data_IF_125416594100
#
_entry.id   IF_125416594100
#
_cell.length_a   1.000
_cell.length_b   1.000
_cell.length_c   1.000
_cell.angle_alpha   90.00
_cell.angle_beta   90.00
_cell.angle_gamma   90.00
#
_symmetry.space_group_name_H-M   'P 1'
#
loop_
_entity.id
_entity.type
_entity.pdbx_description
1 polymer ?
#
# COMPACT_ATOMS: atom_id res chain seq x y z
N UNK A 1 51.61 17.34 16.25
CA UNK A 1 51.10 17.02 16.70
C UNK A 1 49.48 16.65 15.85
N UNK A 2 50.01 15.18 15.70
CA UNK A 2 48.80 14.76 14.28
C UNK A 2 47.40 14.38 15.27
N UNK A 3 46.40 15.03 15.17
CA UNK A 3 45.48 14.74 15.85
C UNK A 3 44.89 13.52 15.37
N UNK A 4 45.41 12.11 16.03
CA UNK A 4 45.01 10.62 15.09
C UNK A 4 43.57 10.36 16.00
N UNK A 5 43.08 10.82 15.35
CA UNK A 5 41.10 10.52 15.35
C UNK A 5 40.95 8.88 15.86
N UNK A 6 40.59 8.55 16.63
CA UNK A 6 40.19 7.36 16.91
C UNK A 6 39.09 6.49 15.77
N UNK A 7 39.14 5.29 15.70
CA UNK A 7 38.07 5.17 14.63
C UNK A 7 36.22 4.91 15.48
N UNK A 8 36.89 4.78 16.90
CA UNK A 8 35.43 5.31 18.05
C UNK A 8 34.67 6.89 17.70
N UNK A 9 36.00 7.67 17.50
CA UNK A 9 35.21 9.04 17.62
C UNK A 9 34.64 9.48 16.66
N UNK A 10 35.00 8.88 15.23
CA UNK A 10 34.76 8.93 13.76
C UNK A 10 33.60 8.58 13.59
N UNK A 11 33.16 7.25 14.23
CA UNK A 11 32.06 6.12 14.63
C UNK A 11 30.87 7.71 14.92
N UNK A 12 31.05 7.84 16.44
CA UNK A 12 30.08 8.38 17.26
C UNK A 12 30.12 9.85 16.39
N UNK A 13 30.98 10.91 15.61
CA UNK A 13 30.24 11.81 15.13
C UNK A 13 29.67 11.65 13.97
N UNK A 14 30.38 10.42 13.26
CA UNK A 14 29.12 10.25 11.97
C UNK A 14 26.92 9.69 12.36
N UNK A 15 27.77 8.85 13.58
CA UNK A 15 26.33 8.73 14.35
C UNK A 15 25.33 9.70 14.38
N UNK A 16 25.91 10.97 15.25
CA UNK A 16 25.24 11.93 15.72
C UNK A 16 24.98 13.38 14.26
N UNK A 17 25.65 12.80 13.12
CA UNK A 17 25.31 13.59 12.02
C UNK A 17 24.59 12.98 11.47
N UNK A 18 24.18 11.71 11.31
CA UNK A 18 22.88 10.87 10.57
C UNK A 18 21.62 11.15 11.65
N UNK A 19 21.92 11.34 12.29
CA UNK A 19 20.61 11.34 13.75
C UNK A 19 19.88 13.13 13.24
N UNK A 20 21.15 14.02 13.41
CA UNK A 20 20.74 14.93 12.93
C UNK A 20 19.73 15.33 11.33
N UNK A 21 20.12 14.45 10.84
CA UNK A 21 19.36 14.66 9.29
C UNK A 21 18.41 13.67 9.34
N UNK A 22 17.88 12.30 10.16
CA UNK A 22 16.60 11.58 10.34
C UNK A 22 15.86 12.89 10.92
N UNK A 23 16.05 13.35 12.05
CA UNK A 23 15.67 14.32 13.13
C UNK A 23 15.04 15.78 11.84
N UNK A 24 15.82 16.26 11.33
CA UNK A 24 15.75 17.12 10.65
C UNK A 24 14.22 16.87 9.36
N UNK A 25 14.61 15.59 8.88
CA UNK A 25 13.69 14.83 7.90
C UNK A 25 12.14 14.94 8.10
N UNK A 26 12.21 14.58 9.76
CA UNK A 26 10.80 14.40 10.08
C UNK A 26 10.02 15.97 10.84
N UNK A 27 11.36 16.61 10.86
CA UNK A 27 10.65 18.18 11.21
C UNK A 27 9.97 18.50 9.63
N UNK A 28 10.81 18.56 8.51
CA UNK A 28 10.30 18.55 7.05
C UNK A 28 8.78 18.21 6.67
N UNK A 29 8.98 16.74 7.52
CA UNK A 29 6.96 16.03 7.21
C UNK A 29 6.43 16.39 7.94
N UNK A 30 6.58 17.33 8.89
CA UNK A 30 5.93 17.39 9.52
C UNK A 30 4.79 18.29 9.19
N UNK A 31 5.88 19.45 8.51
CA UNK A 31 5.40 20.73 8.69
C UNK A 31 4.89 20.83 6.45
N UNK A 32 4.73 19.71 5.69
CA UNK A 32 4.45 19.40 4.83
C UNK A 32 2.64 18.54 5.18
N UNK A 33 3.03 17.81 6.10
CA UNK A 33 1.56 17.34 6.32
C UNK A 33 0.75 18.38 7.11
N UNK A 34 0.99 19.52 7.54
CA UNK A 34 0.48 20.34 8.35
C UNK A 34 0.07 21.48 7.17
N UNK A 35 0.36 21.67 5.79
CA UNK A 35 -0.18 22.19 4.83
C UNK A 35 -0.74 21.51 4.36
N UNK A 36 -2.18 22.95 3.51
CA UNK A 36 -3.19 22.00 2.57
C UNK A 36 -2.06 21.82 1.20
N UNK A 37 -1.77 20.91 1.00
CA UNK A 37 -0.86 20.96 -0.10
C UNK A 37 -0.74 19.31 -0.32
N UNK A 38 -0.85 18.93 -1.79
CA UNK A 38 -0.70 17.51 -2.23
C UNK A 38 0.66 17.41 -1.80
N UNK A 39 0.33 15.95 -1.05
CA UNK A 39 1.71 15.04 -1.00
C UNK A 39 1.92 14.33 -2.37
N UNK A 40 3.23 14.60 -2.83
CA UNK A 40 3.32 13.51 -4.42
C UNK A 40 4.43 13.33 -3.75
N UNK A 41 4.31 11.93 -4.12
CA UNK A 41 4.82 10.45 -4.31
C UNK A 41 6.36 10.95 -5.63
N UNK A 42 7.64 11.11 -4.99
CA UNK A 42 8.40 11.43 -6.10
C UNK A 42 8.71 10.17 -6.71
N UNK A 43 8.37 10.41 -8.16
CA UNK A 43 8.52 9.16 -9.35
C UNK A 43 7.47 8.65 -9.65
N UNK A 44 6.34 9.04 -9.20
CA UNK A 44 5.16 8.44 -9.63
C UNK A 44 4.52 9.00 -10.81
N UNK A 45 4.31 7.73 -11.83
CA UNK A 45 3.73 8.25 -13.41
C UNK A 45 2.29 9.41 -13.13
N UNK A 46 2.87 10.55 -13.33
CA UNK A 46 1.33 11.84 -13.84
C UNK A 46 0.31 10.67 -14.12
N UNK A 47 0.24 9.68 -15.23
CA UNK A 47 -1.03 9.46 -15.60
C UNK A 47 -1.87 8.87 -14.36
N UNK A 48 -1.02 8.06 -13.56
CA UNK A 48 -1.73 7.52 -12.11
C UNK A 48 -2.10 8.73 -11.49
N UNK A 49 -1.24 9.52 -11.42
CA UNK A 49 -1.99 10.58 -10.59
C UNK A 49 -3.32 11.41 -11.24
N UNK A 50 -3.55 11.62 -12.38
CA UNK A 50 -4.48 12.06 -13.13
C UNK A 50 -5.51 11.30 -13.24
N UNK A 51 -5.34 9.62 -12.75
CA UNK A 51 -6.42 8.49 -12.78
C UNK A 51 -7.11 8.53 -11.44
N UNK A 52 -6.31 9.03 -10.39
CA UNK A 52 -6.20 8.92 -8.97
C UNK A 52 -7.62 10.06 -8.99
N UNK A 53 -6.81 10.95 -9.36
CA UNK A 53 -7.99 12.59 -9.56
C UNK A 53 -9.04 12.50 -9.97
N UNK A 54 -9.43 11.66 -11.11
CA UNK A 54 -10.43 11.81 -12.38
C UNK A 54 -11.15 10.30 -11.46
N UNK A 55 -10.65 9.64 -10.62
CA UNK A 55 -11.83 8.39 -9.69
C UNK A 55 -11.92 8.93 -8.56
N UNK A 56 -11.84 10.26 -7.98
CA UNK A 56 -12.00 10.58 -7.10
C UNK A 56 -13.04 11.77 -6.66
N UNK A 57 -13.64 12.41 -8.22
CA UNK A 57 -14.19 13.03 -8.81
C UNK A 57 -15.79 12.20 -8.93
N UNK A 58 -17.03 12.33 -7.94
CA UNK A 58 -18.08 11.70 -7.99
C UNK A 58 -18.77 11.65 -9.58
N UNK A 59 -18.24 12.55 -10.28
CA UNK A 59 -19.23 13.11 -11.31
C UNK A 59 -17.69 12.75 -12.46
N UNK A 60 -16.94 11.94 -11.97
CA UNK A 60 -15.50 11.14 -12.81
C UNK A 60 -16.08 10.27 -14.02
N UNK A 61 -16.52 10.86 -15.04
CA UNK A 61 -17.56 9.95 -16.30
C UNK A 61 -16.63 8.89 -16.35
N UNK A 62 -17.19 7.85 -16.40
CA UNK A 62 -16.15 6.08 -16.96
C UNK A 62 -15.57 7.01 -18.39
N UNK A 63 -15.95 7.18 -18.78
CA UNK A 63 -15.20 8.22 -20.28
C UNK A 63 -13.72 9.12 -19.89
N UNK A 64 -14.00 9.74 -18.86
CA UNK A 64 -12.32 10.16 -18.67
C UNK A 64 -11.15 9.29 -18.22
N UNK A 65 -12.06 8.34 -17.40
CA UNK A 65 -11.17 7.30 -16.74
C UNK A 65 -10.54 6.17 -18.22
N UNK A 66 -11.58 5.92 -18.60
CA UNK A 66 -11.44 4.84 -19.79
C UNK A 66 -10.35 5.66 -20.98
N UNK A 67 -10.44 7.15 -20.82
CA UNK A 67 -9.77 8.17 -22.11
C UNK A 67 -8.12 8.44 -21.17
N UNK A 68 -8.07 8.17 -20.17
CA UNK A 68 -6.81 7.58 -19.32
C UNK A 68 -6.07 6.51 -19.29
N UNK A 69 -7.03 5.70 -19.30
CA UNK A 69 -6.67 4.11 -19.58
C UNK A 69 -6.24 3.88 -20.72
N UNK A 70 -6.96 4.73 -21.78
CA UNK A 70 -6.34 4.02 -23.47
C UNK A 70 -5.11 4.98 -23.45
N UNK A 71 -4.75 5.73 -22.67
CA UNK A 71 -3.64 6.31 -23.42
C UNK A 71 -2.44 5.50 -22.73
N UNK A 72 -2.24 4.90 -21.90
CA UNK A 72 -1.59 3.83 -21.31
C UNK A 72 -1.84 2.41 -21.94
N UNK A 73 -0.97 1.66 -22.93
CA UNK A 73 -1.58 0.55 -23.29
C UNK A 73 -0.99 -0.52 -22.52
N UNK A 74 0.05 -0.76 -21.78
CA UNK A 74 0.36 -1.19 -20.60
C UNK A 74 -0.51 -1.49 -19.54
N UNK A 75 -0.87 -0.49 -19.04
CA UNK A 75 -1.85 -0.48 -18.06
C UNK A 75 -3.35 -0.93 -18.25
N UNK A 76 -3.71 -0.75 -20.04
CA UNK A 76 -5.41 -1.42 -20.56
C UNK A 76 -5.06 -2.73 -20.23
N UNK A 77 -3.88 -3.25 -20.87
CA UNK A 77 -3.36 -4.83 -20.96
C UNK A 77 -3.65 -5.28 -19.69
N UNK A 78 -3.34 -4.69 -18.76
CA UNK A 78 -3.05 -5.18 -17.05
C UNK A 78 -4.40 -5.38 -16.77
N UNK A 79 -5.78 -4.45 -17.06
CA UNK A 79 -6.67 -4.45 -16.85
C UNK A 79 -7.59 -5.43 -17.03
N UNK A 80 -7.51 -5.81 -18.85
CA UNK A 80 -7.98 -6.95 -19.38
C UNK A 80 -7.63 -8.30 -19.07
N UNK A 81 -6.35 -8.30 -18.79
CA UNK A 81 -5.73 -9.85 -18.13
C UNK A 81 -6.52 -9.79 -16.46
N UNK A 82 -6.24 -8.98 -15.84
CA UNK A 82 -7.03 -9.15 -14.62
C UNK A 82 -8.37 -9.29 -14.70
N UNK A 83 -9.24 -8.83 -16.09
CA UNK A 83 -10.42 -9.14 -16.13
C UNK A 83 -10.79 -10.28 -16.71
N UNK A 84 -9.91 -10.98 -17.07
CA UNK A 84 -10.00 -12.45 -17.89
C UNK A 84 -9.78 -13.45 -17.09
N UNK A 85 -8.78 -13.32 -15.77
CA UNK A 85 -7.97 -14.04 -14.56
C UNK A 85 -9.31 -15.16 -13.77
N UNK A 86 -8.94 -16.25 -13.34
CA UNK A 86 -9.85 -16.88 -12.89
C UNK A 86 -10.76 -16.38 -11.55
N UNK A 87 -9.47 -15.37 -10.86
CA UNK A 87 -10.45 -14.65 -10.08
C UNK A 87 -11.55 -13.26 -9.94
N UNK A 88 -11.82 -13.27 -11.36
CA UNK A 88 -12.89 -11.94 -11.52
C UNK A 88 -13.85 -12.74 -12.83
N UNK A 89 -13.13 -13.71 -13.52
CA UNK A 89 -14.11 -14.16 -14.46
C UNK A 89 -15.06 -14.62 -14.08
N UNK A 90 -16.38 -14.71 -14.32
CA UNK A 90 -17.73 -15.27 -13.85
C UNK A 90 -18.61 -16.06 -15.07
N UNK A 91 -17.93 -15.04 -16.52
CA UNK A 91 -18.87 -16.57 -17.39
C UNK A 91 -17.22 -16.77 -18.57
N UNK A 92 -17.64 -17.60 -18.98
CA UNK A 92 -17.00 -18.90 -20.09
C UNK A 92 -16.17 -17.57 -21.59
N UNK A 93 -17.14 -16.90 -21.26
CA UNK A 93 -16.81 -15.70 -22.53
C UNK A 93 -15.65 -14.81 -22.11
N UNK A 94 -14.77 -14.54 -23.17
CA UNK A 94 -13.50 -13.96 -22.70
C UNK A 94 -13.65 -12.18 -23.08
N UNK A 95 -13.66 -11.35 -22.00
CA UNK A 95 -13.67 -10.16 -22.32
C UNK A 95 -12.99 -9.47 -23.08
N UNK A 96 -13.36 -8.70 -23.99
CA UNK A 96 -13.00 -8.46 -25.47
C UNK A 96 -12.52 -6.80 -25.47
N UNK A 97 -13.25 -5.85 -24.75
CA UNK A 97 -13.06 -4.47 -24.66
C UNK A 97 -12.88 -4.36 -22.88
N UNK A 98 -12.22 -2.96 -23.03
CA UNK A 98 -11.33 -2.41 -22.04
C UNK A 98 -12.85 -1.81 -21.02
N UNK A 99 -13.28 -1.49 -21.94
CA UNK A 99 -15.18 -0.77 -21.24
C UNK A 99 -15.86 -1.76 -20.34
N UNK A 100 -15.63 -2.83 -20.89
CA UNK A 100 -16.52 -4.05 -20.04
C UNK A 100 -15.81 -4.67 -18.91
N UNK A 101 -14.70 -4.55 -19.30
CA UNK A 101 -13.24 -5.31 -17.90
C UNK A 101 -13.47 -4.21 -16.86
N UNK A 102 -13.23 -2.53 -17.40
CA UNK A 102 -13.48 -1.55 -16.31
C UNK A 102 -14.92 -1.44 -15.39
N UNK A 103 -16.03 -2.04 -16.56
CA UNK A 103 -17.36 -2.08 -15.77
C UNK A 103 -17.18 -3.31 -15.07
N UNK A 104 -16.85 -4.05 -14.96
CA UNK A 104 -16.82 -5.44 -14.55
C UNK A 104 -16.14 -5.57 -12.96
N UNK A 105 -14.93 -4.74 -13.13
CA UNK A 105 -13.74 -5.22 -12.49
C UNK A 105 -14.25 -4.13 -11.44
N UNK A 106 -15.22 -3.04 -11.90
CA UNK A 106 -15.34 -1.78 -10.80
C UNK A 106 -13.77 -0.70 -10.49
N UNK A 107 -14.14 0.15 -9.84
CA UNK A 107 -13.41 1.49 -9.93
C UNK A 107 -12.36 1.11 -8.63
N UNK A 108 -12.74 0.60 -7.90
CA UNK A 108 -11.16 0.51 -6.46
C UNK A 108 -10.73 -0.34 -7.25
N UNK A 109 -10.95 -1.93 -7.84
CA UNK A 109 -10.01 -2.50 -8.70
C UNK A 109 -9.11 -2.07 -9.75
N UNK A 110 -9.67 -0.84 -10.41
CA UNK A 110 -8.90 -0.34 -11.55
C UNK A 110 -7.92 0.70 -10.92
N UNK A 111 -8.50 1.62 -9.54
CA UNK A 111 -7.52 2.35 -8.93
C UNK A 111 -5.86 1.32 -8.35
N UNK A 112 -6.13 0.10 -7.84
CA UNK A 112 -5.78 -1.03 -7.55
C UNK A 112 -4.67 -1.21 -8.35
N UNK A 113 -5.10 -1.63 -9.41
CA UNK A 113 -4.43 -2.09 -11.07
C UNK A 113 -3.40 -0.87 -11.46
N UNK A 114 -4.37 0.29 -11.10
CA UNK A 114 -2.84 1.59 -11.74
C UNK A 114 -2.38 2.00 -11.26
N UNK A 115 -2.73 1.73 -9.61
CA UNK A 115 -1.46 1.96 -8.59
C UNK A 115 -0.06 0.88 -8.95
N UNK A 116 -0.31 -0.28 -8.74
CA UNK A 116 0.07 -1.43 -8.84
C UNK A 116 1.33 -1.34 -10.07
N UNK A 117 0.50 -0.43 -11.36
CA UNK A 117 1.50 -0.19 -12.35
C UNK A 117 2.43 0.78 -11.96
N UNK A 118 1.92 2.29 -11.53
CA UNK A 118 2.84 3.01 -11.16
C UNK A 118 3.85 2.92 -10.38
N UNK A 119 3.81 1.53 -9.22
CA UNK A 119 4.75 1.24 -8.69
C UNK A 119 5.62 0.35 -9.56
N UNK A 120 5.37 -0.36 -10.12
CA UNK A 120 6.48 -1.12 -11.06
C UNK A 120 7.08 -0.28 -12.09
N UNK A 121 6.54 0.95 -12.60
CA UNK A 121 7.73 2.18 -13.16
C UNK A 121 8.14 2.74 -12.43
N UNK A 122 7.92 3.19 -10.96
CA UNK A 122 8.76 3.58 -10.46
C UNK A 122 9.99 2.49 -10.01
N UNK A 123 9.96 1.43 -9.98
CA UNK A 123 11.16 0.33 -10.11
C UNK A 123 11.90 0.59 -10.84
N UNK A 124 11.81 1.18 -12.04
CA UNK A 124 12.38 1.24 -13.49
C UNK A 124 13.67 2.53 -13.39
N UNK A 125 13.15 3.38 -12.70
CA UNK A 125 13.55 4.79 -12.17
C UNK A 125 15.20 4.69 -11.82
N UNK A 126 16.43 4.83 -12.44
CA UNK A 126 17.77 4.96 -12.17
C UNK A 126 18.11 5.18 -10.50
N UNK A 127 17.90 6.44 -10.80
CA UNK A 127 17.75 7.10 -9.11
C UNK A 127 17.23 6.35 -7.85
N UNK A 128 16.41 5.10 -8.30
CA UNK A 128 15.81 4.21 -7.22
C UNK A 128 16.63 2.63 -7.14
N UNK A 129 17.75 2.68 -8.07
CA UNK A 129 18.43 1.43 -8.09
C UNK A 129 18.65 0.56 -6.74
N UNK A 130 19.37 1.67 -6.01
CA UNK A 130 19.55 1.17 -4.81
C UNK A 130 18.65 0.39 -3.66
N UNK A 131 17.11 1.10 -3.89
CA UNK A 131 16.25 0.68 -3.31
C UNK A 131 15.43 -0.15 -3.80
N UNK A 132 15.62 -0.80 -4.65
CA UNK A 132 14.66 -1.74 -5.82
C UNK A 132 14.84 -2.92 -4.47
N UNK A 133 15.21 -3.60 -3.90
CA UNK A 133 15.14 -4.54 -3.45
C UNK A 133 14.16 -4.10 -2.20
N UNK A 134 14.49 -3.27 -1.33
CA UNK A 134 12.91 -2.34 -0.24
C UNK A 134 11.60 -2.11 -0.97
N UNK A 135 11.74 -1.84 -2.09
CA UNK A 135 10.77 -1.74 -3.08
C UNK A 135 9.92 -2.66 -3.83
N UNK A 136 10.55 -4.27 -4.00
CA UNK A 136 10.27 -5.20 -3.97
C UNK A 136 9.66 -5.78 -3.25
N UNK A 137 9.86 -5.11 -1.61
CA UNK A 137 9.26 -5.72 -0.45
C UNK A 137 7.83 -5.09 -0.27
N UNK A 138 8.25 -4.03 -0.15
CA UNK A 138 6.92 -3.02 -0.36
C UNK A 138 5.61 -3.78 -1.37
N UNK A 139 6.06 -3.69 -2.58
CA UNK A 139 5.36 -4.31 -3.28
C UNK A 139 4.44 -5.46 -3.00
N UNK A 140 5.49 -6.68 -2.70
CA UNK A 140 5.04 -7.95 -2.34
C UNK A 140 4.04 -8.16 -0.99
N UNK A 141 3.93 -7.09 0.12
CA UNK A 141 3.81 -7.00 0.93
C UNK A 141 2.10 -6.01 1.01
N UNK A 142 2.02 -5.25 0.02
CA UNK A 142 0.83 -4.49 -0.71
C UNK A 142 0.26 -5.90 -1.58
N UNK A 143 0.58 -5.96 -2.13
CA UNK A 143 0.11 -7.31 -3.23
C UNK A 143 -0.51 -8.58 -2.00
N UNK A 144 0.34 -9.07 -1.33
CA UNK A 144 -0.43 -9.83 -0.27
C UNK A 144 -1.41 -9.62 0.48
N UNK A 145 -1.14 -8.55 1.30
CA UNK A 145 -2.54 -7.67 1.96
C UNK A 145 -3.74 -7.27 1.29
N UNK A 146 -3.41 -6.59 -0.30
CA UNK A 146 -4.34 -6.69 -1.18
C UNK A 146 -5.19 -7.89 -1.27
N UNK A 147 -4.69 -9.25 -1.31
CA UNK A 147 -5.40 -10.04 -1.88
C UNK A 147 -5.82 -10.97 -0.70
N UNK A 148 -5.46 -10.79 -0.10
CA UNK A 148 -5.61 -11.62 1.76
C UNK A 148 -7.24 -10.54 1.97
N UNK A 149 -6.85 -9.89 2.07
CA UNK A 149 -8.21 -8.78 2.46
C UNK A 149 -8.88 -8.84 1.50
N UNK A 150 -9.23 -8.64 -0.09
CA UNK A 150 -10.17 -8.85 -0.50
C UNK A 150 -10.70 -10.44 -0.76
N UNK A 151 -9.87 -11.02 -0.44
CA UNK A 151 -10.37 -12.66 -0.80
C UNK A 151 -11.14 -12.94 0.87
N UNK A 152 -10.62 -12.52 2.04
CA UNK A 152 -11.38 -12.57 3.39
C UNK A 152 -12.73 -11.91 2.94
N UNK A 153 -12.72 -10.64 2.91
CA UNK A 153 -13.60 -9.49 2.60
C UNK A 153 -14.74 -9.95 2.00
N UNK A 154 -14.72 -10.71 0.58
CA UNK A 154 -15.30 -11.54 -0.40
C UNK A 154 -16.34 -12.61 0.19
N UNK A 155 -15.88 -13.38 1.49
CA UNK A 155 -16.30 -14.13 2.27
C UNK A 155 -17.19 -13.64 3.61
N UNK A 156 -17.15 -12.29 3.93
CA UNK A 156 -18.21 -12.35 4.58
C UNK A 156 -19.16 -11.37 4.25
N UNK A 157 -19.90 -11.94 5.33
CA UNK A 157 -21.93 -10.79 4.65
C UNK A 157 -21.48 -9.00 4.27
N UNK A 158 -22.51 -8.36 3.51
CA UNK A 158 -22.04 -7.06 3.78
C UNK A 158 -20.72 -6.41 3.64
N UNK A 159 -19.95 -6.71 3.23
CA UNK A 159 -18.49 -6.49 3.42
C UNK A 159 -17.84 -6.25 1.72
N UNK A 160 -17.28 -4.58 1.27
CA UNK A 160 -17.11 -4.21 0.34
C UNK A 160 -15.65 -5.08 -0.10
N UNK A 161 -15.34 -5.90 -0.56
CA UNK A 161 -13.99 -6.94 -0.80
C UNK A 161 -13.48 -5.96 -1.66
N UNK A 162 -13.80 -4.99 -2.75
CA UNK A 162 -12.73 -4.19 -3.80
C UNK A 162 -12.25 -2.80 -2.52
N UNK A 163 -13.06 -2.68 -1.36
CA UNK A 163 -12.18 -1.59 -0.53
C UNK A 163 -11.22 -2.57 0.59
N UNK A 164 -11.70 -3.52 0.56
CA UNK A 164 -11.04 -3.66 1.23
C UNK A 164 -9.49 -4.84 0.75
N UNK A 165 -9.48 -4.88 -0.50
CA UNK A 165 -8.37 -4.63 -1.58
C UNK A 165 -7.70 -3.38 -1.39
N UNK A 166 -8.51 -1.93 -1.80
CA UNK A 166 -7.64 -1.10 -1.83
C UNK A 166 -6.85 -0.77 -0.62
N UNK A 167 -7.14 -0.65 0.14
CA UNK A 167 -6.92 -0.29 1.22
C UNK A 167 -5.96 -1.19 2.09
N UNK A 168 -6.21 -2.80 1.86
CA UNK A 168 -4.97 -3.25 1.82
C UNK A 168 -3.69 -2.99 0.97
N UNK A 169 -3.94 -2.52 -0.41
CA UNK A 169 -2.60 -2.32 -1.45
C UNK A 169 -2.28 -0.62 -1.21
N UNK A 170 -2.86 -0.12 -0.54
CA UNK A 170 -2.24 1.30 -0.17
C UNK A 170 -1.75 1.63 1.18
N UNK A 171 -2.06 0.41 2.19
CA UNK A 171 -1.24 0.20 3.48
C UNK A 171 0.27 0.84 3.49
N UNK A 172 1.42 0.63 2.67
CA UNK A 172 2.39 1.14 2.98
C UNK A 172 2.52 1.91 1.78
N UNK A 173 1.96 3.02 1.30
CA UNK A 173 2.19 4.14 0.13
C UNK A 173 3.05 5.24 1.07
N UNK A 174 2.71 5.73 2.44
CA UNK A 174 3.66 6.14 3.35
C UNK A 174 4.70 5.38 3.61
N UNK A 175 4.89 4.28 3.39
CA UNK A 175 6.54 3.68 3.82
C UNK A 175 7.80 3.99 2.42
N UNK A 176 6.61 3.80 1.42
CA UNK A 176 6.89 4.14 -0.22
C UNK A 176 7.51 5.81 -0.52
N UNK A 177 6.80 6.57 0.37
CA UNK A 177 6.67 8.47 0.72
C UNK A 177 8.09 8.30 1.27
N UNK A 178 8.26 7.93 2.39
CA UNK A 178 9.14 8.36 3.42
C UNK A 178 10.53 7.75 2.54
N UNK A 179 10.70 6.12 2.12
CA UNK A 179 11.79 5.11 1.38
C UNK A 179 12.13 6.57 0.45
N UNK A 180 11.51 6.74 -0.25
CA UNK A 180 11.67 7.51 -1.78
C UNK A 180 12.08 8.60 -1.51
N UNK A 181 11.40 9.46 -0.76
CA UNK A 181 11.58 11.18 -0.02
C UNK A 181 13.38 11.23 0.46
N UNK A 182 13.62 10.47 1.78
CA UNK A 182 14.39 10.04 2.33
C UNK A 182 15.90 9.92 1.33
N UNK A 183 15.73 8.86 0.04
CA UNK A 183 16.46 8.67 -0.35
C UNK A 183 16.88 9.82 -1.49
N UNK A 184 15.71 10.58 -2.24
CA UNK A 184 15.99 11.98 -2.73
C UNK A 184 16.66 12.62 -2.28
N UNK A 185 16.27 13.20 -0.78
CA UNK A 185 17.17 14.14 -0.07
C UNK A 185 18.65 13.66 0.56
N UNK A 186 18.65 12.61 0.89
CA UNK A 186 20.04 12.13 1.40
C UNK A 186 19.76 10.99 1.49
N UNK A 187 20.74 10.42 0.66
CA UNK A 187 20.55 8.39 1.20
C UNK A 187 21.10 7.84 2.56
N UNK A 188 21.68 8.82 3.86
CA UNK A 188 22.29 8.11 4.70
C UNK A 188 20.85 8.48 5.78
N UNK A 189 19.95 9.47 5.40
CA UNK A 189 18.82 9.31 6.21
C UNK A 189 17.81 7.94 6.85
N UNK A 190 18.09 6.99 5.79
CA UNK A 190 17.43 5.72 6.00
C UNK A 190 18.56 4.71 6.37
N UNK A 191 19.68 5.14 6.78
CA UNK A 191 21.05 4.68 7.75
C UNK A 191 21.11 5.00 9.16
N UNK A 192 20.10 5.79 9.16
CA UNK A 192 19.98 6.24 10.81
C UNK A 192 19.27 4.83 11.82
N UNK A 193 19.98 4.94 12.92
CA UNK A 193 19.31 3.93 13.87
C UNK A 193 18.13 4.23 14.20
N UNK A 194 17.16 5.25 14.35
CA UNK A 194 15.89 5.59 14.53
C UNK A 194 15.11 5.52 13.31
N UNK A 195 15.43 4.87 11.86
CA UNK A 195 14.44 4.46 10.69
C UNK A 195 13.48 4.19 10.67
N UNK A 196 13.56 2.99 11.08
CA UNK A 196 12.32 1.64 11.80
C UNK A 196 11.41 2.25 12.61
N UNK A 197 11.98 3.03 13.38
CA UNK A 197 10.91 4.15 14.47
C UNK A 197 10.40 5.17 13.72
N UNK A 198 10.97 5.72 12.79
CA UNK A 198 10.41 6.50 11.98
C UNK A 198 9.29 6.10 11.29
N UNK A 199 9.53 5.07 10.41
CA UNK A 199 8.99 4.71 9.67
C UNK A 199 7.28 4.24 9.78
N UNK A 200 7.89 3.44 11.13
CA UNK A 200 6.85 2.89 12.31
C UNK A 200 5.86 3.84 12.52
N UNK A 201 5.82 4.60 13.19
CA UNK A 201 5.35 5.79 13.72
C UNK A 201 4.35 6.42 12.34
N UNK A 202 5.08 7.20 11.36
CA UNK A 202 5.25 7.95 10.42
C UNK A 202 4.09 7.60 9.31
N UNK A 203 4.51 6.51 8.40
CA UNK A 203 4.22 6.01 7.88
C UNK A 203 2.41 5.58 7.34
N UNK A 204 1.27 5.26 8.63
CA UNK A 204 0.58 5.00 8.41
C UNK A 204 -0.45 6.11 8.52
N UNK A 205 0.14 7.13 9.29
CA UNK A 205 -0.73 9.12 9.12
C UNK A 205 -0.05 9.64 7.03
N UNK A 206 0.87 9.07 7.19
CA UNK A 206 1.35 9.38 5.40
C UNK A 206 0.42 9.13 4.42
N UNK A 207 -0.11 7.63 4.64
CA UNK A 207 -0.74 6.56 4.04
C UNK A 207 -2.15 7.25 4.11
N UNK A 208 -3.03 7.67 5.10
CA UNK A 208 -3.75 8.58 5.13
C UNK A 208 -3.73 9.64 4.47
N UNK A 209 -3.07 10.49 4.68
CA UNK A 209 -2.92 12.10 4.25
C UNK A 209 -3.00 11.77 2.46
N UNK A 210 -2.26 10.90 1.71
CA UNK A 210 -1.91 10.57 0.57
C UNK A 210 -3.15 10.28 0.13
N UNK A 211 -4.27 9.25 0.91
CA UNK A 211 -5.28 8.96 0.20
C UNK A 211 -6.18 10.01 0.26
N UNK A 212 -6.14 10.82 1.46
CA UNK A 212 -7.13 12.00 1.57
C UNK A 212 -7.03 12.99 0.56
N UNK A 213 -5.91 13.20 -0.30
CA UNK A 213 -5.32 13.92 -1.12
C UNK A 213 -6.18 13.63 -2.63
N UNK A 214 -6.25 12.04 -2.54
CA UNK A 214 -7.12 11.40 -3.28
C UNK A 214 -8.67 11.72 -3.96
N UNK A 215 -9.09 12.36 -2.33
CA UNK A 215 -10.49 11.72 -2.52
C UNK A 215 -11.16 10.81 -1.98
N UNK A 216 -10.42 9.59 -1.27
CA UNK A 216 -10.87 8.74 -0.89
C UNK A 216 -11.56 8.33 0.07
N UNK A 217 -12.54 7.80 0.26
CA UNK A 217 -13.45 7.42 2.03
C UNK A 217 -13.18 7.32 3.22
N UNK A 218 -13.40 8.07 3.71
CA UNK A 218 -12.78 8.04 5.29
C UNK A 218 -12.53 6.24 5.61
N UNK A 219 -13.59 5.55 5.59
CA UNK A 219 -13.36 3.98 5.65
C UNK A 219 -12.01 3.34 5.54
N UNK A 220 -11.60 3.83 3.73
CA UNK A 220 -10.37 3.58 3.44
C UNK A 220 -9.31 4.16 4.08
N UNK A 221 -9.27 5.02 3.64
CA UNK A 221 -8.07 5.89 4.86
C UNK A 221 -8.31 6.02 6.35
N UNK A 222 -8.51 5.91 7.36
CA UNK A 222 -8.77 4.73 8.18
C UNK A 222 -8.63 3.96 8.31
N UNK A 223 -8.51 2.75 7.18
CA UNK A 223 -8.43 1.34 7.59
C UNK A 223 -6.38 1.42 6.96
N UNK A 224 -6.21 2.59 6.51
CA UNK A 224 -4.88 2.49 6.27
C UNK A 224 -3.95 3.09 7.18
N UNK A 225 -4.82 4.21 7.92
CA UNK A 225 -4.16 4.70 9.24
C UNK A 225 -4.04 3.37 10.39
N UNK A 226 -5.27 2.57 10.59
CA UNK A 226 -5.26 1.70 12.02
C UNK A 226 -4.67 0.66 11.46
N UNK A 227 -3.81 0.45 10.41
CA UNK A 227 -3.17 -0.80 9.81
C UNK A 227 -2.24 -1.76 10.90
N UNK A 228 -1.67 -1.32 12.32
CA UNK A 228 -1.43 -2.02 13.14
C UNK A 228 -2.10 -2.14 14.38
N UNK A 229 -3.00 -2.03 14.24
CA UNK A 229 -4.40 -1.96 15.66
C UNK A 229 -4.15 -3.36 16.27
N UNK A 230 -4.06 -4.68 15.24
CA UNK A 230 -3.94 -6.11 15.71
C UNK A 230 -2.79 -6.37 16.11
N UNK A 231 -1.90 -5.65 15.90
CA UNK A 231 -0.51 -6.33 16.10
C UNK A 231 -0.26 -5.56 17.66
N UNK A 232 -1.00 -3.92 17.50
CA UNK A 232 -0.97 -3.38 18.68
C UNK A 232 -1.99 -3.97 20.38
N UNK A 233 -2.43 -5.08 19.89
CA UNK A 233 -3.85 -5.64 20.65
C UNK A 233 -5.19 -4.82 20.66
N UNK A 234 -5.16 -3.47 19.46
CA UNK A 234 -5.82 -2.55 19.66
C UNK A 234 -7.29 -2.53 18.94
N UNK A 235 -7.63 -3.55 18.65
CA UNK A 235 -8.63 -3.85 17.85
C UNK A 235 -10.09 -3.95 18.04
N UNK A 236 -10.01 -3.33 19.81
CA UNK A 236 -11.67 -2.19 20.59
C UNK A 236 -12.13 -1.46 19.32
N UNK A 237 -12.99 -1.52 18.94
CA UNK A 237 -14.00 -0.53 18.59
C UNK A 237 -13.57 -0.20 17.18
N UNK A 238 -12.84 -1.15 16.13
CA UNK A 238 -12.42 -0.86 15.07
C UNK A 238 -13.29 -1.15 14.25
N UNK A 239 -13.79 -0.79 12.89
CA UNK A 239 -14.57 -0.93 12.05
C UNK A 239 -14.38 -2.33 11.69
N UNK A 240 -15.05 -2.70 10.65
CA UNK A 240 -15.08 -4.41 9.94
C UNK A 240 -13.99 -4.24 8.70
N UNK A 241 -13.77 -2.82 8.50
CA UNK A 241 -12.68 -3.00 7.35
C UNK A 241 -11.17 -2.74 7.65
N UNK A 242 -10.83 -2.17 8.79
CA UNK A 242 -9.54 -1.74 9.44
C UNK A 242 -9.71 -2.79 10.26
N UNK A 243 -10.41 -3.77 10.51
CA UNK A 243 -9.70 -5.05 11.66
C UNK A 243 -9.57 -6.31 10.23
N UNK A 244 -10.10 -5.99 8.78
CA UNK A 244 -9.61 -7.04 8.31
C UNK A 244 -8.44 -6.48 7.78
N UNK A 245 -8.16 -5.47 7.20
CA UNK A 245 -6.83 -5.01 6.90
C UNK A 245 -5.76 -5.29 7.98
N UNK A 246 -6.23 -4.55 9.22
CA UNK A 246 -4.85 -4.79 10.24
C UNK A 246 -4.72 -6.06 10.32
N UNK A 247 -5.42 -7.68 10.68
CA UNK A 247 -5.54 -8.77 10.20
C UNK A 247 -4.92 -9.33 9.08
N UNK A 248 -4.74 -8.59 7.77
CA UNK A 248 -4.09 -8.95 7.04
C UNK A 248 -2.58 -8.92 6.26
N UNK A 249 -2.35 -7.37 7.19
CA UNK A 249 -1.10 -7.25 7.44
C UNK A 249 -0.37 -8.15 8.36
N UNK A 250 -1.43 -8.15 9.50
CA UNK A 250 -0.86 -9.47 10.65
C UNK A 250 -0.44 -10.76 9.92
N UNK A 251 -1.48 -10.93 9.56
CA UNK A 251 -1.05 -12.53 8.70
C UNK A 251 -0.04 -12.43 8.33
N UNK A 252 0.15 -11.65 6.73
CA UNK A 252 1.13 -11.32 5.76
C UNK A 252 2.77 -11.28 6.54
N UNK A 253 2.60 -10.94 7.65
CA UNK A 253 4.17 -10.42 8.56
C UNK A 253 4.21 -11.86 9.80
N UNK A 254 3.37 -12.36 10.26
CA UNK A 254 3.71 -12.99 11.21
C UNK A 254 4.13 -14.48 10.77
N UNK A 255 5.08 -14.45 10.74
CA UNK A 255 6.19 -16.37 10.98
C UNK A 255 6.31 -17.36 11.91
N UNK A 256 5.58 -17.01 13.20
CA UNK A 256 5.61 -17.71 14.51
C UNK A 256 4.36 -17.90 15.33
N UNK A 257 4.64 -19.13 16.18
CA UNK A 257 3.25 -19.37 16.65
C UNK A 257 2.52 -18.82 17.39
N UNK A 258 3.28 -17.99 18.10
CA UNK A 258 2.42 -16.75 19.56
C UNK A 258 1.88 -15.89 18.39
N UNK A 259 1.82 -15.47 17.55
CA UNK A 259 1.09 -14.42 16.72
C UNK A 259 0.29 -15.40 16.13
N UNK A 260 -0.33 -16.52 15.97
CA UNK A 260 -1.53 -16.73 15.51
C UNK A 260 -2.67 -16.87 16.62
N UNK A 261 -2.38 -16.70 17.64
CA UNK A 261 -3.06 -16.48 19.15
C UNK A 261 -4.05 -15.03 18.72
N UNK A 262 -3.36 -13.82 18.35
CA UNK A 262 -3.94 -12.69 17.80
C UNK A 262 -5.26 -13.07 16.97
N UNK A 263 -4.76 -13.77 15.85
CA UNK A 263 -5.13 -14.10 14.95
C UNK A 263 -7.14 -14.98 15.15
N UNK A 264 -6.64 -15.91 16.12
CA UNK A 264 -7.88 -16.56 16.67
C UNK A 264 -8.73 -16.16 17.39
N UNK A 265 -8.32 -14.75 18.28
CA UNK A 265 -9.43 -13.81 18.73
C UNK A 265 -10.16 -12.93 17.55
N UNK A 266 -9.63 -12.37 16.38
CA UNK A 266 -10.34 -12.01 15.50
C UNK A 266 -11.20 -12.80 14.78
N UNK A 267 -12.52 -12.32 15.11
CA UNK A 267 -13.74 -13.48 14.14
C UNK A 267 -14.49 -12.05 13.65
N UNK A 268 -15.14 -13.21 12.57
CA UNK A 268 -15.73 -12.86 11.79
C UNK A 268 -17.00 -13.46 11.62
N UNK A 269 -18.60 -13.29 11.90
CA UNK A 269 -19.67 -14.59 11.86
C UNK A 269 -19.81 -15.60 12.66
N UNK A 270 -18.43 -16.11 13.42
CA UNK A 270 -18.43 -16.67 14.17
C UNK A 270 -17.22 -18.01 13.87
N UNK A 271 -16.80 -17.33 12.62
CA UNK A 271 -15.32 -17.72 11.95
C UNK A 271 -14.15 -16.70 12.66
N UNK A 272 -12.77 -17.72 12.56
CA UNK A 272 -11.84 -16.69 12.82
C UNK A 272 -11.34 -16.41 11.58
N UNK A 273 -10.20 -15.20 11.69
CA UNK A 273 -9.71 -14.69 10.74
C UNK A 273 -8.62 -15.59 10.24
N UNK A 274 -8.34 -16.32 10.86
CA UNK A 274 -6.98 -17.64 10.39
C UNK A 274 -7.96 -18.56 9.76
N UNK A 275 -9.15 -19.28 10.35
CA UNK A 275 -9.56 -20.28 9.62
C UNK A 275 -10.02 -19.63 8.05
N UNK A 276 -10.73 -18.16 8.02
CA UNK A 276 -11.01 -18.12 6.42
C UNK A 276 -10.16 -17.97 5.83
N UNK A 277 -8.41 -17.75 6.33
CA UNK A 277 -7.76 -17.36 4.96
C UNK A 277 -7.42 -18.88 5.18
N UNK A 278 -7.48 -19.31 5.90
CA UNK A 278 -6.44 -21.11 5.81
C UNK A 278 -7.67 -21.65 4.86
N UNK A 279 -8.75 -21.45 4.74
CA UNK A 279 -9.83 -22.39 3.83
C UNK A 279 -9.82 -21.77 2.25
N UNK A 280 -9.69 -20.17 2.25
CA UNK A 280 -9.44 -19.60 1.08
C UNK A 280 -8.13 -19.31 0.91
N UNK A 281 -6.75 -20.49 0.59
CA UNK A 281 -5.46 -19.76 0.59
C UNK A 281 -5.02 -20.08 -0.73
N UNK A 282 -6.16 -21.12 -1.48
CA UNK A 282 -5.38 -21.11 -3.42
C UNK A 282 -5.79 -19.95 -3.68
N UNK A 283 -7.49 -19.25 -3.06
CA UNK A 283 -8.04 -18.29 -3.99
C UNK A 283 -6.68 -17.21 -4.02
N UNK A 284 -6.48 -17.09 -2.48
CA UNK A 284 -5.49 -15.97 -2.13
C UNK A 284 -4.45 -15.89 -2.91
N UNK A 285 -3.98 -16.80 -3.11
CA UNK A 285 -2.32 -17.60 -4.24
C UNK A 285 -2.46 -17.18 -5.35
N UNK A 286 -3.84 -17.47 -6.07
CA UNK A 286 -4.26 -17.15 -7.46
C UNK A 286 -4.55 -15.53 -7.59
N UNK A 287 -5.13 -15.11 -6.73
CA UNK A 287 -5.35 -13.32 -6.62
C UNK A 287 -3.98 -12.59 -6.74
N UNK A 288 -2.83 -12.75 -5.62
CA UNK A 288 -1.65 -12.47 -6.08
C UNK A 288 -1.02 -13.06 -7.18
N UNK A 289 -1.19 -14.00 -7.73
CA UNK A 289 -0.87 -13.89 -9.24
C UNK A 289 -1.36 -13.49 -10.53
N UNK A 290 -2.90 -12.73 -10.03
CA UNK A 290 -3.05 -11.51 -11.14
C UNK A 290 -2.98 -10.70 -11.07
N UNK A 291 -2.58 -9.73 -9.74
CA UNK A 291 -2.43 -8.62 -9.77
C UNK A 291 -0.65 -8.41 -9.32
N UNK A 292 -0.25 -9.49 -9.30
CA UNK A 292 1.31 -8.84 -9.19
C UNK A 292 2.13 -8.58 -10.50
#
# INVERSE_FOLDING_TARGET
>A
MDNVITPEAEQAEKSAATSQKAFAFVQRLAADLSQEGDLELPGFPDVVIKLQKALGDENGSLKEVSRIINSEPVLAARLMQLANSAAFRQSTDAVGELRTAVTMLGLNVVRATATNFAMQQLQQQEWLAPLRPELAKIWKASNTVAATAYTVAKNLEAMPADKAMLAGLFHQLGYLYLLTTAHREDAEIINDPAWDSIVEDWHPTISRAILDSWGLPEDVTYATESQDAVADGETRGLDRLSLVVSASKYCANSGTDDEAELLESVTFSGASFNEIVTRHRDEIDQMIAAIS
#
